data_IF_090829743081
#
_entry.id   IF_090829743081
#
_cell.length_a   1.000
_cell.length_b   1.000
_cell.length_c   1.000
_cell.angle_alpha   90.00
_cell.angle_beta   90.00
_cell.angle_gamma   90.00
#
_symmetry.space_group_name_H-M   'P 1'
#
loop_
_entity.id
_entity.type
_entity.pdbx_description
1 polymer ?
#
# COMPACT_ATOMS: atom_id res chain seq x y z
N UNK A 1 12.66 14.42 4.48
CA UNK A 1 12.25 14.14 2.91
C UNK A 1 11.25 14.63 2.58
N UNK A 2 11.38 15.67 1.73
CA UNK A 2 10.19 16.50 1.10
C UNK A 2 9.73 15.46 -0.25
N UNK A 3 9.17 14.17 0.29
CA UNK A 3 8.31 12.92 -0.94
C UNK A 3 7.64 13.85 -1.43
N UNK A 4 7.30 14.50 -2.43
CA UNK A 4 6.32 14.89 -3.43
C UNK A 4 5.38 13.63 -4.09
N UNK A 5 3.75 13.69 -3.73
CA UNK A 5 3.02 12.80 -4.05
C UNK A 5 2.76 12.75 -5.52
N UNK A 6 2.42 11.75 -6.61
CA UNK A 6 1.11 11.60 -7.23
C UNK A 6 -0.04 11.70 -7.03
N UNK A 7 -1.33 11.87 -7.38
CA UNK A 7 -2.42 11.14 -7.40
C UNK A 7 -2.25 9.96 -7.09
N UNK A 8 -3.07 9.16 -6.60
CA UNK A 8 -2.66 7.65 -6.45
C UNK A 8 -3.45 7.18 -7.74
N UNK A 9 -2.94 6.05 -7.96
CA UNK A 9 -3.56 5.13 -9.05
C UNK A 9 -5.13 4.34 -8.29
N UNK A 10 -4.86 4.26 -7.38
CA UNK A 10 -6.57 3.82 -6.89
C UNK A 10 -6.83 4.06 -5.31
N UNK A 11 -7.90 3.65 -5.33
CA UNK A 11 -8.55 4.20 -3.97
C UNK A 11 -7.85 3.74 -2.63
N UNK A 12 -7.71 4.50 -1.73
CA UNK A 12 -7.19 4.10 0.04
C UNK A 12 -8.12 3.33 0.52
N UNK A 13 -7.46 2.46 1.30
CA UNK A 13 -8.41 1.78 2.40
C UNK A 13 -8.95 2.73 3.25
N UNK A 14 -9.82 2.80 4.09
CA UNK A 14 -10.36 3.16 4.88
C UNK A 14 -9.88 3.23 5.78
N UNK A 15 -9.47 4.18 6.92
CA UNK A 15 -8.58 4.29 8.12
C UNK A 15 -7.04 3.94 7.50
N UNK A 16 -6.71 4.01 6.75
CA UNK A 16 -4.85 4.82 6.07
C UNK A 16 -4.39 6.05 6.52
N UNK A 17 -3.48 5.66 7.37
CA UNK A 17 -2.74 7.32 7.27
C UNK A 17 -2.43 7.92 5.89
N UNK A 18 -2.56 9.13 5.66
CA UNK A 18 -2.45 9.65 4.91
C UNK A 18 -0.60 10.10 4.73
N UNK A 19 -0.03 10.15 3.34
CA UNK A 19 1.19 9.45 3.41
C UNK A 19 1.55 8.63 1.98
N UNK A 20 2.47 8.99 1.27
CA UNK A 20 2.86 8.49 -0.07
C UNK A 20 2.86 6.95 -0.14
N UNK A 21 2.75 6.27 0.72
CA UNK A 21 2.63 4.74 0.82
C UNK A 21 0.99 4.32 1.36
N UNK A 22 0.33 3.63 0.71
CA UNK A 22 -0.93 3.01 1.11
C UNK A 22 -1.40 1.51 0.44
N UNK A 23 -2.51 1.06 0.79
CA UNK A 23 -3.12 0.29 0.51
C UNK A 23 -4.29 0.05 0.01
N UNK A 24 -4.58 -0.46 -1.28
CA UNK A 24 -5.75 -0.08 -2.02
C UNK A 24 -7.08 -0.64 -1.39
N UNK A 25 -7.43 0.11 -1.82
CA UNK A 25 -9.13 -0.04 -1.15
C UNK A 25 -9.79 -1.66 -1.39
N UNK A 26 -10.12 -2.36 -0.71
CA UNK A 26 -10.90 -3.53 -0.61
C UNK A 26 -10.12 -4.96 -1.34
N UNK A 27 -8.65 -4.64 -1.48
CA UNK A 27 -7.92 -5.56 -2.06
C UNK A 27 -7.05 -7.00 -0.89
N UNK A 28 -7.44 -6.54 0.20
CA UNK A 28 -6.40 -6.89 1.34
C UNK A 28 -7.45 -8.49 1.24
N UNK A 29 -7.70 -9.07 0.63
CA UNK A 29 -8.57 -10.57 1.00
C UNK A 29 -7.89 -11.66 0.95
N UNK A 30 -6.66 -11.96 -0.06
CA UNK A 30 -6.09 -12.79 -0.13
C UNK A 30 -4.15 -13.23 0.45
N UNK A 31 -3.51 -12.31 0.37
CA UNK A 31 -2.35 -13.12 0.48
C UNK A 31 -1.63 -12.75 1.99
N UNK A 32 -2.52 -12.74 3.28
CA UNK A 32 -1.96 -12.64 4.52
C UNK A 32 -0.67 -12.40 5.03
N UNK A 33 -0.33 -11.32 4.42
CA UNK A 33 0.95 -10.90 4.84
C UNK A 33 1.38 -10.37 6.09
N UNK A 34 2.01 -10.71 7.12
CA UNK A 34 2.52 -10.62 8.37
C UNK A 34 2.14 -9.22 8.44
N UNK A 35 1.37 -8.75 9.37
CA UNK A 35 1.91 -7.31 9.91
C UNK A 35 2.98 -6.98 11.00
N UNK A 36 4.01 -8.04 11.07
CA UNK A 36 5.23 -8.21 11.62
C UNK A 36 6.31 -7.61 10.90
N UNK A 37 6.01 -7.63 9.64
CA UNK A 37 6.85 -7.24 8.62
C UNK A 37 7.45 -5.88 8.43
N UNK A 38 6.08 -4.62 9.03
CA UNK A 38 5.96 -3.60 9.39
C UNK A 38 4.93 -3.18 11.21
N UNK A 39 5.70 -4.23 11.72
CA UNK A 39 4.56 -3.77 12.88
C UNK A 39 4.44 -2.34 13.81
N UNK A 40 5.47 -1.61 12.75
CA UNK A 40 4.77 -0.22 13.64
C UNK A 40 3.79 0.63 12.25
N UNK A 41 3.50 0.39 10.87
CA UNK A 41 3.45 1.18 9.97
C UNK A 41 1.88 0.28 9.36
N UNK A 42 1.77 -1.02 9.54
CA UNK A 42 0.81 -1.74 8.80
C UNK A 42 -0.16 -2.12 10.15
N UNK A 43 -1.45 -2.54 9.64
CA UNK A 43 -2.40 -3.59 10.81
C UNK A 43 -3.61 -3.80 9.81
N UNK A 44 -3.82 -5.42 10.63
CA UNK A 44 -5.34 -5.69 10.38
C UNK A 44 -6.37 -4.66 10.89
N UNK A 45 -7.09 -4.04 10.63
CA UNK A 45 -8.34 -3.50 10.98
C UNK A 45 -9.57 -4.14 10.49
N UNK A 46 -10.83 -4.78 11.62
CA UNK A 46 -11.76 -5.07 11.18
C UNK A 46 -12.58 -4.44 10.59
N UNK A 47 -13.70 -4.73 9.86
CA UNK A 47 -14.39 -3.48 9.40
C UNK A 47 -15.86 -4.55 9.02
N UNK A 48 -17.23 -4.07 8.99
CA UNK A 48 -18.04 -4.97 8.38
C UNK A 48 -17.90 -5.53 6.87
N UNK A 49 -18.44 -6.94 6.45
CA UNK A 49 -18.02 -7.41 5.32
C UNK A 49 -19.21 -6.84 4.59
N UNK A 50 -18.83 -5.91 2.85
CA UNK A 50 -19.96 -5.20 2.35
C UNK A 50 -21.19 -6.10 1.35
N UNK A 51 -20.45 -7.66 1.40
CA UNK A 51 -20.94 -8.64 0.97
C UNK A 51 -21.72 -9.80 1.82
N UNK A 52 -21.42 -9.89 3.19
CA UNK A 52 -22.20 -10.34 4.20
C UNK A 52 -22.71 -9.65 5.61
N UNK A 53 -23.37 -8.86 5.67
CA UNK A 53 -23.96 -8.05 6.57
C UNK A 53 -23.55 -8.42 8.20
N UNK A 54 -23.83 -9.84 8.04
CA UNK A 54 -23.08 -10.24 9.84
C UNK A 54 -21.71 -10.97 9.76
N UNK A 55 -21.02 -10.57 9.10
CA UNK A 55 -19.45 -11.21 9.37
C UNK A 55 -18.50 -9.83 9.27
N UNK A 56 -17.63 -9.60 9.93
CA UNK A 56 -16.30 -8.82 9.98
C UNK A 56 -15.37 -9.60 8.80
N UNK A 57 -14.88 -8.39 8.26
CA UNK A 57 -13.45 -8.95 7.14
C UNK A 57 -12.35 -8.17 7.73
N UNK A 58 -11.16 -8.58 7.92
CA UNK A 58 -9.94 -7.68 7.97
C UNK A 58 -9.81 -7.15 6.91
N UNK A 59 -8.93 -5.98 7.12
CA UNK A 59 -8.76 -5.33 5.82
C UNK A 59 -7.05 -4.79 6.75
N UNK A 60 -5.90 -4.67 5.71
CA UNK A 60 -4.51 -4.11 5.71
C UNK A 60 -5.07 -2.86 5.75
N UNK A 61 -4.60 -2.02 6.45
CA UNK A 61 -4.28 -0.59 6.43
C UNK A 61 -2.99 -0.38 6.92
N UNK A 62 -2.63 1.22 6.46
CA UNK A 62 -1.21 1.39 6.42
C UNK A 62 -1.61 2.74 7.75
N UNK A 63 -1.10 2.40 9.21
CA UNK A 63 -1.74 3.11 9.84
C UNK A 63 -0.58 4.25 9.93
N UNK A 64 0.55 4.16 10.14
CA UNK A 64 1.42 5.54 9.90
C UNK A 64 2.39 5.19 8.67
N UNK A 65 3.12 6.64 8.06
CA UNK A 65 4.33 6.45 7.29
C UNK A 65 5.33 6.41 7.95
N UNK A 66 6.49 5.66 7.27
CA UNK A 66 7.85 5.46 8.10
C UNK A 66 8.46 6.58 8.39
N UNK A 67 8.72 7.06 9.31
CA UNK A 67 9.42 7.93 10.55
C UNK A 67 11.05 7.64 10.34
N UNK A 68 11.62 7.11 10.27
CA UNK A 68 12.97 6.46 9.56
C UNK A 68 13.10 5.41 8.95
N UNK A 69 14.78 5.58 8.53
CA UNK A 69 15.27 4.33 7.51
C UNK A 69 14.60 2.63 7.73
N UNK A 70 14.85 2.45 9.11
CA UNK A 70 14.79 1.62 9.67
C UNK A 70 12.53 0.78 8.75
N UNK A 71 11.91 1.26 9.27
CA UNK A 71 10.77 1.84 9.29
C UNK A 71 10.64 1.81 7.35
N UNK A 72 11.06 2.62 6.55
CA UNK A 72 11.06 2.45 5.42
C UNK A 72 11.70 1.34 4.76
N UNK A 73 12.64 0.37 5.32
CA UNK A 73 12.93 -0.47 4.55
C UNK A 73 12.17 -1.48 4.91
N UNK A 74 11.33 -1.79 6.05
CA UNK A 74 10.26 -2.72 6.26
C UNK A 74 8.97 -2.49 5.64
N UNK A 75 8.80 -1.14 5.08
CA UNK A 75 7.95 -0.51 3.91
C UNK A 75 8.05 -0.81 2.96
N UNK A 76 9.54 -0.96 1.93
CA UNK A 76 9.77 -1.69 1.00
C UNK A 76 9.51 -2.77 0.69
N UNK A 77 9.72 -3.74 2.14
CA UNK A 77 9.70 -4.96 2.23
C UNK A 77 7.80 -5.66 2.16
N UNK A 78 7.20 -4.75 2.65
CA UNK A 78 5.42 -4.90 2.76
C UNK A 78 5.24 -4.90 1.08
N UNK A 79 5.98 -3.72 0.36
CA UNK A 79 5.63 -3.80 -0.88
C UNK A 79 5.87 -4.82 -1.42
N UNK A 80 6.81 -5.48 -1.26
CA UNK A 80 7.39 -6.33 -2.16
C UNK A 80 7.12 -8.05 -1.92
N UNK A 81 6.61 -8.42 -0.51
CA UNK A 81 6.28 -9.57 -0.08
C UNK A 81 4.17 -9.35 -0.67
N UNK A 82 3.90 -8.08 -1.05
CA UNK A 82 2.10 -8.42 -0.92
C UNK A 82 1.87 -9.24 -2.68
N UNK A 83 1.66 -10.17 -2.57
CA UNK A 83 1.18 -11.06 -3.40
C UNK A 83 0.40 -10.69 -4.14
N UNK A 84 -0.74 -9.73 -4.23
CA UNK A 84 -1.55 -8.74 -4.97
C UNK A 84 -1.28 -7.35 -5.24
N UNK A 85 0.35 -7.27 -4.89
CA UNK A 85 0.12 -5.58 -4.98
C UNK A 85 -0.73 -4.44 -4.24
N UNK A 86 -1.78 -5.11 -3.22
CA UNK A 86 -2.14 -4.10 -2.67
C UNK A 86 -1.57 -3.30 -1.51
N UNK A 87 -0.43 -3.19 -1.19
CA UNK A 87 0.40 -1.79 -0.81
C UNK A 87 1.11 -1.17 -2.74
N UNK A 88 1.29 -0.15 -2.15
CA UNK A 88 1.46 0.71 -2.95
C UNK A 88 2.03 2.08 -2.79
N UNK A 89 3.30 2.86 -3.62
CA UNK A 89 3.55 3.94 -3.19
C UNK A 89 3.19 5.16 -4.15
N UNK A 90 2.59 5.93 -3.79
CA UNK A 90 2.28 7.57 -4.97
C UNK A 90 3.06 8.37 -4.43
N UNK A 91 4.70 8.42 -3.52
CA UNK A 91 5.73 9.30 -3.83
C UNK A 91 6.46 9.40 -4.67
N UNK A 92 7.05 10.04 -4.73
CA UNK A 92 8.19 10.24 -6.11
C UNK A 92 9.59 11.07 -5.24
N UNK A 93 9.79 10.36 -4.62
CA UNK A 93 11.22 10.14 -3.99
C UNK A 93 12.21 8.99 -5.48
N UNK A 94 12.95 9.70 -5.77
CA UNK A 94 13.78 8.50 -6.39
C UNK A 94 14.72 7.73 -5.87
N UNK A 95 15.02 7.95 -4.87
CA UNK A 95 15.77 6.47 -4.25
C UNK A 95 14.90 5.39 -3.57
N UNK A 96 13.68 5.87 -2.65
CA UNK A 96 12.21 5.08 -2.95
C UNK A 96 11.86 4.45 -3.96
N UNK A 97 11.95 5.00 -5.27
CA UNK A 97 11.36 4.49 -6.39
C UNK A 97 12.47 3.70 -7.17
N UNK A 98 13.83 3.83 -6.73
CA UNK A 98 14.74 2.74 -7.38
C UNK A 98 14.56 1.73 -6.57
N UNK A 99 14.58 1.60 -5.03
CA UNK A 99 14.56 0.18 -4.75
C UNK A 99 13.44 -0.75 -4.52
N UNK A 100 12.23 0.16 -4.66
CA UNK A 100 11.15 -0.75 -5.26
C UNK A 100 10.83 -1.31 -6.73
N UNK A 101 11.67 -0.49 -7.83
CA UNK A 101 12.14 -1.10 -8.91
C UNK A 101 13.22 -2.60 -8.82
N UNK A 102 14.09 -2.20 -7.72
CA UNK A 102 14.98 -3.56 -7.54
C UNK A 102 14.03 -4.90 -7.26
N UNK A 103 13.70 -3.91 -6.33
CA UNK A 103 12.77 -5.35 -5.54
C UNK A 103 11.54 -5.95 -6.52
N UNK A 104 11.64 -5.55 -7.70
CA UNK A 104 10.71 -5.78 -8.56
C UNK A 104 9.23 -5.22 -8.19
N UNK A 105 9.03 -4.15 -8.06
CA UNK A 105 7.64 -3.46 -7.56
C UNK A 105 7.31 -2.53 -8.09
N UNK A 106 8.35 -2.28 -9.36
CA UNK A 106 7.46 -1.67 -10.56
C UNK A 106 6.16 -0.80 -10.29
N UNK A 107 5.73 -2.04 -10.54
CA UNK A 107 3.76 -1.50 -10.60
C UNK A 107 3.25 -1.19 -9.85
N UNK A 108 3.86 -1.37 -8.69
CA UNK A 108 3.47 -0.54 -7.32
C UNK A 108 3.67 0.80 -7.28
N UNK A 109 4.59 1.26 -8.03
CA UNK A 109 5.04 2.92 -7.99
C UNK A 109 3.92 3.50 -9.03
N UNK A 110 3.41 4.33 -8.23
CA UNK A 110 1.77 5.29 -9.10
C UNK A 110 2.69 6.13 -9.87
N UNK A 111 3.60 6.60 -9.68
CA UNK A 111 4.70 8.08 -10.36
C UNK A 111 4.98 6.88 -12.10
N UNK A 112 5.06 5.62 -11.70
CA UNK A 112 6.33 5.32 -12.70
C UNK A 112 5.16 4.06 -13.69
N UNK A 113 3.83 4.00 -13.07
CA UNK A 113 2.95 3.26 -14.29
C UNK A 113 2.13 4.22 -14.96
N UNK A 114 1.89 4.23 -16.06
CA UNK A 114 0.88 5.37 -17.16
C UNK A 114 -0.74 5.00 -16.44
N UNK A 115 -1.29 6.16 -16.15
CA UNK A 115 -2.84 5.69 -15.81
C UNK A 115 -3.43 5.35 -17.51
N UNK A 116 -3.81 3.66 -16.79
CA UNK A 116 -4.96 3.29 -17.62
C UNK A 116 -5.90 3.62 -17.44
N UNK A 117 -6.15 4.87 -18.04
CA UNK A 117 -7.34 5.20 -18.82
C UNK A 117 -8.21 4.15 -19.89
N UNK A 118 -9.02 3.13 -18.94
CA UNK A 118 -9.80 2.00 -19.84
C UNK A 118 -10.01 1.04 -18.39
N UNK A 119 -11.51 1.44 -18.04
CA UNK A 119 -12.33 -0.04 -17.15
C UNK A 119 -13.69 1.03 -17.19
N UNK A 120 -14.00 1.95 -18.01
CA UNK A 120 -15.72 2.63 -18.07
C UNK A 120 -16.10 1.74 -19.15
N UNK A 121 -16.35 0.74 -18.85
CA UNK A 121 -17.42 -0.05 -20.13
C UNK A 121 -18.66 -0.96 -19.18
#
# INVERSE_FOLDING_TARGET
MNDKMVTPLYEREHGSAPGPFYVVKDQCITCSLPTETAPENIRYHERPCTSCPTSVTEHCVVTRQPGCAEELDRMIEVVAASCVAAYRYCGTDPEILRRLVEAGCKEACDALVPRRQDDMA
#
